data_IF_979510878917
#
_entry.id   IF_979510878917
#
_cell.length_a   1.000
_cell.length_b   1.000
_cell.length_c   1.000
_cell.angle_alpha   90.00
_cell.angle_beta   90.00
_cell.angle_gamma   90.00
#
_symmetry.space_group_name_H-M   'P 1'
#
loop_
_entity.id
_entity.type
_entity.pdbx_description
1 polymer ?
#
# COMPACT_ATOMS: atom_id res chain seq x y z
N UNK A 1 30.27 -0.56 -0.92
CA UNK A 1 28.64 0.07 -0.89
C UNK A 1 28.38 0.97 0.22
N UNK A 2 28.63 1.69 0.16
CA UNK A 2 28.28 2.39 1.65
C UNK A 2 26.78 2.34 1.96
N UNK A 3 26.09 1.73 2.75
CA UNK A 3 24.71 1.54 3.41
C UNK A 3 24.25 2.71 3.70
N UNK A 4 23.38 3.16 2.88
CA UNK A 4 22.39 4.30 3.38
C UNK A 4 21.75 3.83 4.81
N UNK A 5 22.19 5.19 5.70
CA UNK A 5 21.76 4.97 7.12
C UNK A 5 20.20 4.75 7.35
N UNK A 6 19.53 5.16 6.56
CA UNK A 6 17.69 4.78 6.52
C UNK A 6 17.45 3.58 5.72
N UNK A 7 17.94 2.72 4.95
CA UNK A 7 17.86 1.28 4.51
C UNK A 7 17.80 0.10 5.77
N UNK A 8 16.64 0.43 6.71
CA UNK A 8 16.80 -1.01 7.10
C UNK A 8 16.37 -2.30 6.54
N UNK A 9 16.77 -3.55 6.84
CA UNK A 9 16.69 -4.08 6.20
C UNK A 9 15.31 -4.96 6.54
N UNK A 10 14.57 -4.98 5.30
CA UNK A 10 13.02 -5.67 5.33
C UNK A 10 12.72 -7.20 4.77
N UNK A 11 11.82 -8.10 5.07
CA UNK A 11 12.15 -9.05 4.79
C UNK A 11 10.60 -9.38 3.87
N UNK A 12 10.58 -9.44 2.41
CA UNK A 12 9.16 -9.66 1.98
C UNK A 12 8.54 -10.53 2.39
N UNK A 13 6.93 -10.17 2.30
CA UNK A 13 5.82 -11.49 2.68
C UNK A 13 5.60 -12.23 1.45
N UNK A 14 6.43 -13.85 1.81
CA UNK A 14 6.01 -14.76 0.80
C UNK A 14 4.77 -14.54 0.00
N UNK A 15 4.44 -15.01 -1.40
CA UNK A 15 2.85 -15.23 -1.77
C UNK A 15 3.15 -16.47 -2.53
N UNK A 16 2.12 -17.00 -1.59
CA UNK A 16 1.80 -18.42 -2.64
C UNK A 16 0.84 -18.19 -3.84
N UNK A 17 1.30 -18.26 -5.13
CA UNK A 17 0.54 -18.53 -5.97
C UNK A 17 -0.02 -19.68 -6.51
N UNK A 18 -1.17 -19.74 -6.74
CA UNK A 18 -2.22 -20.65 -7.05
C UNK A 18 -2.50 -20.46 -8.79
N UNK A 19 -3.02 -22.08 -9.27
CA UNK A 19 -3.74 -21.70 -10.47
C UNK A 19 -5.16 -22.94 -10.57
N UNK A 20 -6.00 -22.68 -11.03
CA UNK A 20 -6.16 -21.47 -11.78
C UNK A 20 -6.28 -19.90 -11.01
N UNK A 21 -5.70 -18.55 -11.14
CA UNK A 21 -5.92 -17.78 -10.55
C UNK A 21 -7.23 -17.37 -9.39
N UNK A 22 -7.05 -17.21 -8.19
CA UNK A 22 -8.13 -17.07 -7.62
C UNK A 22 -9.07 -15.69 -7.17
N UNK A 23 -10.30 -15.69 -7.05
CA UNK A 23 -10.58 -14.19 -7.07
C UNK A 23 -10.33 -13.23 -5.80
N UNK A 24 -10.02 -12.14 -6.50
CA UNK A 24 -9.17 -11.00 -5.81
C UNK A 24 -9.26 -11.29 -4.12
N UNK A 25 -10.59 -11.28 -3.42
CA UNK A 25 -11.14 -11.35 -1.91
C UNK A 25 -10.20 -12.53 -1.53
N UNK A 26 -10.30 -13.18 -1.62
CA UNK A 26 -9.94 -15.18 -1.77
C UNK A 26 -8.14 -14.72 -2.04
N UNK A 27 -7.11 -13.85 -2.64
CA UNK A 27 -6.27 -14.03 -2.26
C UNK A 27 -6.12 -12.87 -1.56
N UNK A 28 -6.55 -11.90 -1.06
CA UNK A 28 -6.66 -10.97 0.02
C UNK A 28 -6.77 -11.58 1.11
N UNK A 29 -7.79 -12.11 1.25
CA UNK A 29 -8.25 -12.76 3.01
C UNK A 29 -7.24 -14.18 2.92
N UNK A 30 -6.59 -14.87 2.32
CA UNK A 30 -5.49 -15.79 2.58
C UNK A 30 -3.74 -15.11 2.86
N UNK A 31 -3.89 -14.14 2.71
CA UNK A 31 -2.49 -13.24 2.84
C UNK A 31 -2.41 -12.99 4.27
N UNK A 32 -0.91 -13.66 4.73
CA UNK A 32 -0.52 -13.54 5.34
C UNK A 32 -0.05 -12.03 5.72
N UNK A 33 -0.89 -10.99 6.80
CA UNK A 33 -0.28 -9.58 6.47
C UNK A 33 0.77 -9.44 7.81
N UNK A 34 1.82 -8.86 7.85
CA UNK A 34 2.34 -7.92 8.53
C UNK A 34 1.70 -7.14 9.36
N UNK A 35 1.95 -6.70 10.98
CA UNK A 35 1.68 -5.91 11.34
C UNK A 35 1.94 -4.32 11.23
N UNK A 36 1.50 -3.28 10.86
CA UNK A 36 1.50 -2.00 10.60
C UNK A 36 2.49 -1.80 10.73
N UNK A 37 2.72 -1.91 12.11
CA UNK A 37 4.25 -1.00 13.70
C UNK A 37 5.17 -1.65 12.76
N UNK A 38 5.34 -3.33 12.22
CA UNK A 38 6.83 -3.84 12.08
C UNK A 38 6.82 -3.12 10.08
N UNK A 39 5.87 -2.77 9.70
CA UNK A 39 6.26 -2.32 8.37
C UNK A 39 6.69 -0.75 8.55
N UNK A 40 6.33 -0.44 9.28
CA UNK A 40 6.46 1.09 9.62
C UNK A 40 8.16 1.14 10.02
N UNK A 41 8.56 0.19 10.87
CA UNK A 41 9.92 -0.07 11.39
C UNK A 41 10.77 -0.27 10.01
N UNK A 42 10.71 -1.16 9.30
CA UNK A 42 11.31 -1.60 8.48
C UNK A 42 11.13 -0.43 7.64
N UNK A 43 10.91 0.60 7.61
CA UNK A 43 10.48 1.59 6.80
C UNK A 43 11.66 3.00 7.34
N UNK A 44 11.71 2.63 8.21
CA UNK A 44 12.63 4.03 9.18
C UNK A 44 11.63 4.55 10.26
N UNK A 45 10.20 4.59 10.51
CA UNK A 45 9.62 5.27 11.07
C UNK A 45 9.35 4.73 12.85
N UNK A 46 9.32 5.87 13.16
CA UNK A 46 9.53 5.20 14.72
C UNK A 46 8.00 5.13 15.50
N UNK A 47 7.76 4.21 16.83
CA UNK A 47 7.10 4.02 17.22
C UNK A 47 5.97 5.36 17.50
N UNK A 48 6.23 6.39 18.23
CA UNK A 48 5.85 7.36 18.13
C UNK A 48 5.11 7.95 17.55
N UNK A 49 5.73 7.97 16.14
CA UNK A 49 5.06 8.65 15.01
C UNK A 49 4.26 7.55 14.55
N UNK A 50 3.56 7.17 15.13
CA UNK A 50 1.84 5.84 14.58
C UNK A 50 1.13 6.33 15.38
N UNK A 51 -0.34 6.46 14.96
CA UNK A 51 -1.40 6.72 15.43
C UNK A 51 -2.13 5.16 14.82
N UNK A 52 -2.48 3.65 15.85
CA UNK A 52 -2.77 2.91 15.50
C UNK A 52 -4.35 2.52 15.21
N UNK A 53 -4.78 1.98 14.02
CA UNK A 53 -5.98 1.92 13.76
C UNK A 53 -5.95 0.23 13.55
N UNK A 54 -6.42 -0.10 14.93
CA UNK A 54 -6.00 -1.87 15.00
C UNK A 54 -4.67 -2.27 14.06
N UNK A 55 -4.62 -3.59 14.12
CA UNK A 55 -3.01 -4.22 13.92
C UNK A 55 -2.43 -3.78 12.50
N UNK A 56 -3.19 -3.15 11.70
CA UNK A 56 -2.90 -3.49 10.41
C UNK A 56 -2.89 -2.21 9.43
N UNK A 57 -3.01 -1.09 10.03
CA UNK A 57 -3.32 0.47 9.60
C UNK A 57 -2.71 1.05 10.83
N UNK A 58 -2.58 2.01 9.71
CA UNK A 58 -2.26 3.61 11.15
C UNK A 58 -1.76 4.93 10.12
N UNK A 59 -2.32 5.71 10.96
CA UNK A 59 -1.82 7.23 10.60
C UNK A 59 -0.49 7.47 10.90
N UNK A 60 0.36 7.86 9.88
CA UNK A 60 1.41 8.86 10.76
C UNK A 60 1.14 10.35 10.94
N UNK A 61 2.31 10.40 12.00
CA UNK A 61 1.88 11.46 12.45
C UNK A 61 2.64 12.98 11.65
N UNK A 62 2.70 14.40 11.50
CA UNK A 62 3.37 14.96 10.42
C UNK A 62 4.58 15.35 11.19
N UNK A 63 5.27 15.19 12.31
CA UNK A 63 6.65 15.38 13.22
C UNK A 63 7.85 14.88 12.77
N UNK A 64 7.36 13.36 11.57
CA UNK A 64 8.28 12.50 10.66
C UNK A 64 8.89 13.87 9.78
N UNK A 65 8.34 14.47 8.96
CA UNK A 65 8.40 15.53 8.54
C UNK A 65 9.56 16.76 8.69
N UNK A 66 9.50 17.12 9.81
CA UNK A 66 10.29 17.89 11.01
C UNK A 66 11.79 16.92 11.58
N UNK A 67 11.50 15.76 11.78
CA UNK A 67 12.60 14.66 11.99
C UNK A 67 13.25 14.98 10.87
N UNK A 68 13.11 14.46 9.92
CA UNK A 68 13.27 14.12 8.60
C UNK A 68 13.52 15.08 7.47
N UNK A 69 13.82 16.63 8.01
CA UNK A 69 13.93 17.31 6.69
C UNK A 69 15.47 17.30 6.34
N UNK A 70 16.40 16.56 6.99
CA UNK A 70 17.89 17.07 6.08
C UNK A 70 17.91 15.62 5.35
N UNK A 71 16.84 14.89 5.17
CA UNK A 71 17.39 13.34 4.61
C UNK A 71 17.05 13.78 3.04
N UNK A 72 17.47 13.59 1.94
CA UNK A 72 17.59 13.21 0.90
C UNK A 72 16.51 12.90 -0.16
N UNK A 73 15.77 13.52 -0.84
CA UNK A 73 14.79 12.94 -1.27
C UNK A 73 14.79 11.50 -2.15
N UNK A 74 13.85 11.07 -2.30
CA UNK A 74 13.72 9.97 -2.83
C UNK A 74 13.60 9.46 -4.44
N UNK A 75 13.22 9.07 -5.04
CA UNK A 75 13.08 8.88 -6.99
C UNK A 75 11.74 8.75 -6.95
N UNK A 76 11.17 9.74 -7.14
CA UNK A 76 9.87 10.08 -7.68
C UNK A 76 9.24 8.76 -8.92
N UNK A 77 8.07 8.49 -8.96
CA UNK A 77 7.96 6.99 -10.38
C UNK A 77 5.94 7.77 -10.26
N UNK A 78 5.86 8.51 -11.28
CA UNK A 78 4.69 8.46 -11.70
C UNK A 78 3.85 7.32 -12.61
N UNK A 79 3.00 6.36 -11.98
CA UNK A 79 2.22 5.66 -13.35
C UNK A 79 1.12 5.95 -13.82
N UNK A 80 1.40 6.24 -15.15
CA UNK A 80 -0.04 6.92 -15.65
C UNK A 80 -0.66 5.71 -16.53
N UNK A 81 -1.62 5.81 -17.64
CA UNK A 81 -2.09 5.38 -18.13
C UNK A 81 -2.77 5.83 -19.22
N UNK A 82 -3.46 4.91 -20.68
CA UNK A 82 -4.08 5.37 -21.61
C UNK A 82 -5.66 5.91 -21.33
N UNK A 83 -5.91 6.53 -22.28
CA UNK A 83 -7.29 6.78 -22.32
C UNK A 83 -8.37 5.35 -21.79
N UNK A 84 -8.95 5.78 -20.68
CA UNK A 84 -9.82 4.49 -20.36
C UNK A 84 -10.86 3.93 -21.08
N UNK A 85 -10.74 2.39 -20.96
CA UNK A 85 -11.55 1.89 -22.12
C UNK A 85 -12.49 0.55 -21.45
N UNK A 86 -13.73 -0.06 -21.92
CA UNK A 86 -14.01 -0.37 -20.89
C UNK A 86 -13.59 -2.09 -20.39
N UNK A 87 -12.18 -2.25 -20.93
CA UNK A 87 -11.46 -3.49 -20.89
C UNK A 87 -10.89 -3.03 -19.47
N UNK A 88 -10.82 -1.98 -19.08
CA UNK A 88 -9.76 -1.73 -18.27
C UNK A 88 -8.63 -1.42 -18.11
N UNK A 89 -7.64 -1.01 -17.75
CA UNK A 89 -5.84 -0.50 -18.14
C UNK A 89 -5.15 -1.42 -16.94
N UNK A 90 -5.71 -1.50 -15.66
CA UNK A 90 -5.03 -2.16 -14.85
C UNK A 90 -3.68 -1.18 -13.52
N UNK A 91 -3.95 0.13 -13.67
CA UNK A 91 -3.39 1.02 -13.45
C UNK A 91 -2.83 0.74 -11.90
N UNK A 92 -3.58 0.25 -10.98
CA UNK A 92 -3.17 0.11 -9.79
C UNK A 92 -2.37 -1.05 -9.62
N UNK A 93 -3.08 -1.57 -10.26
CA UNK A 93 -2.56 -3.35 -10.06
C UNK A 93 -0.68 -3.06 -10.75
N UNK A 94 -0.72 -2.49 -11.97
CA UNK A 94 0.85 -2.13 -11.94
C UNK A 94 1.27 -1.40 -11.14
N UNK A 95 0.71 -0.41 -10.75
CA UNK A 95 1.85 0.14 -9.58
C UNK A 95 2.07 -0.19 -8.47
N UNK A 96 1.17 -1.09 -7.76
CA UNK A 96 1.13 -2.08 -6.61
C UNK A 96 2.51 -3.24 -6.98
N UNK A 97 2.09 -3.72 -8.16
CA UNK A 97 3.33 -4.84 -8.62
C UNK A 97 4.66 -4.13 -8.96
N UNK A 98 4.54 -3.11 -9.22
CA UNK A 98 6.15 -2.41 -9.42
C UNK A 98 6.70 -2.46 -8.54
N UNK A 99 5.92 -1.70 -7.55
CA UNK A 99 6.58 -1.70 -5.89
C UNK A 99 7.29 -2.98 -5.31
N UNK A 100 5.94 -3.84 -5.45
CA UNK A 100 6.61 -5.40 -5.18
C UNK A 100 7.71 -5.79 -5.93
N UNK A 101 8.09 -5.56 -7.42
CA UNK A 101 9.13 -5.73 -8.01
C UNK A 101 10.57 -4.96 -7.58
N UNK A 102 10.51 -3.50 -7.38
CA UNK A 102 11.53 -3.25 -6.74
C UNK A 102 11.52 -3.35 -5.35
N UNK A 103 10.92 -4.10 -4.64
CA UNK A 103 10.79 -3.66 -2.70
C UNK A 103 11.74 -5.54 -3.26
N UNK A 104 10.77 -6.50 -3.33
CA UNK A 104 10.75 -8.05 -3.30
C UNK A 104 11.92 -8.57 -3.82
N UNK A 105 12.10 -8.25 -5.23
CA UNK A 105 12.75 -8.75 -6.20
C UNK A 105 13.65 -8.44 -6.36
N UNK A 106 14.38 -6.58 -6.51
CA UNK A 106 15.34 -5.78 -6.40
C UNK A 106 16.23 -5.65 -4.86
N UNK A 107 15.29 -5.81 -3.68
CA UNK A 107 15.68 -5.63 -2.33
C UNK A 107 15.95 -3.45 -2.18
N UNK A 108 15.09 -2.99 -2.93
CA UNK A 108 15.39 -1.35 -2.49
C UNK A 108 14.31 -0.99 -1.89
N UNK A 109 14.26 -0.26 -1.28
CA UNK A 109 13.21 0.37 -0.28
C UNK A 109 12.25 0.89 -1.19
N UNK A 110 11.29 1.38 -1.27
CA UNK A 110 9.76 1.44 -2.04
C UNK A 110 8.48 1.69 -1.31
N UNK A 111 8.00 2.91 -1.54
CA UNK A 111 6.86 3.08 -0.95
C UNK A 111 5.85 3.30 -2.31
N UNK A 112 4.24 2.62 -1.90
CA UNK A 112 3.35 3.14 -2.60
C UNK A 112 2.35 4.04 -2.21
N UNK A 113 2.15 5.11 -3.04
CA UNK A 113 0.75 6.07 -2.54
C UNK A 113 -0.07 6.05 -3.67
N UNK A 114 -0.95 5.37 -3.04
CA UNK A 114 -2.48 5.88 -3.73
C UNK A 114 -3.09 6.19 -3.32
N UNK A 115 -4.57 6.56 -3.90
CA UNK A 115 -6.12 7.73 -3.56
C UNK A 115 -7.01 6.35 -2.69
N UNK A 116 -7.41 6.75 -1.44
CA UNK A 116 -8.56 6.19 -0.91
C UNK A 116 -9.59 5.88 -2.29
N UNK A 117 -10.51 5.25 -1.81
CA UNK A 117 -11.59 5.07 -2.84
C UNK A 117 -13.18 5.37 -1.95
N UNK A 118 -13.60 5.87 -3.29
CA UNK A 118 -15.19 6.13 -2.24
C UNK A 118 -15.80 5.12 -2.05
N UNK A 119 -16.57 5.27 -0.96
CA UNK A 119 -17.33 4.05 -0.20
C UNK A 119 -18.48 3.86 -1.33
N UNK A 120 -18.65 4.90 -1.61
CA UNK A 120 -20.14 4.46 -2.95
C UNK A 120 -19.99 3.52 -3.71
N UNK A 121 -19.26 3.25 -5.01
CA UNK A 121 -18.72 2.06 -5.91
C UNK A 121 -18.60 0.65 -4.86
N UNK A 122 -18.50 0.51 -4.13
CA UNK A 122 -18.38 -0.83 -3.20
C UNK A 122 -19.94 -1.44 -2.84
N UNK A 123 -21.03 -0.28 -2.90
CA UNK A 123 -22.66 -0.50 -2.93
C UNK A 123 -22.93 -0.63 -4.01
N UNK A 124 -22.15 -0.41 -5.63
CA UNK A 124 -22.65 -0.78 -6.58
C UNK A 124 -22.13 -1.38 -7.70
N UNK A 125 -21.71 -1.43 -8.71
CA UNK A 125 -21.02 -2.04 -9.83
C UNK A 125 -19.60 -2.35 -9.79
N UNK A 126 -19.22 -1.25 -9.02
CA UNK A 126 -17.27 -1.65 -8.74
C UNK A 126 -16.79 -2.39 -7.43
N UNK A 127 -16.61 -3.67 -7.98
CA UNK A 127 -15.58 -4.22 -6.74
C UNK A 127 -14.02 -3.76 -6.88
N UNK A 128 -13.65 -3.75 -5.70
CA UNK A 128 -11.86 -3.70 -5.59
C UNK A 128 -11.17 -2.20 -6.16
N UNK A 129 -11.17 -1.43 -5.61
CA UNK A 129 -10.32 -0.31 -6.10
C UNK A 129 -8.58 -0.24 -5.66
N UNK A 130 -8.17 -1.90 -4.85
CA UNK A 130 -6.98 -1.36 -4.30
C UNK A 130 -5.84 -2.21 -5.05
N UNK A 131 -6.17 -2.54 -6.52
CA UNK A 131 -5.24 -3.12 -7.14
C UNK A 131 -6.08 -4.76 -7.79
N UNK A 132 -5.43 -5.60 -8.07
CA UNK A 132 -6.02 -6.88 -8.38
C UNK A 132 -4.97 -7.95 -8.65
N UNK A 133 -5.46 -9.71 -8.54
CA UNK A 133 -4.57 -10.92 -8.21
C UNK A 133 -3.61 -10.53 -7.05
N UNK A 134 -2.54 -10.98 -7.42
CA UNK A 134 -1.66 -10.72 -6.46
C UNK A 134 -0.96 -9.30 -5.86
N UNK A 135 -1.28 -8.68 -7.07
CA UNK A 135 -0.94 -7.01 -6.43
C UNK A 135 -2.02 -5.99 -5.96
N UNK A 136 -2.42 -6.48 -4.76
CA UNK A 136 -3.51 -5.25 -4.30
C UNK A 136 -2.57 -5.00 -3.31
N UNK A 137 -3.54 -3.88 -2.24
CA UNK A 137 -3.23 -3.28 -1.09
C UNK A 137 -4.48 -4.04 -0.34
N UNK A 138 -3.84 -4.53 1.17
CA UNK A 138 -4.32 -5.31 1.96
C UNK A 138 -4.48 -4.25 3.15
N UNK A 139 -5.39 -4.42 4.42
CA UNK A 139 -6.84 -5.37 4.01
C UNK A 139 -7.78 -4.64 3.30
N UNK A 140 -7.86 -5.09 2.65
CA UNK A 140 -8.98 -4.91 1.42
C UNK A 140 -10.54 -4.51 1.74
N UNK A 141 -11.31 -4.82 2.76
CA UNK A 141 -12.45 -4.74 3.13
C UNK A 141 -12.55 -3.25 3.71
N UNK A 142 -11.34 -3.19 4.84
CA UNK A 142 -11.07 -1.54 5.47
C UNK A 142 -10.71 -0.54 4.11
N UNK A 143 -9.74 -0.87 3.21
CA UNK A 143 -9.54 0.00 2.05
C UNK A 143 -11.15 0.62 1.73
N UNK A 144 -11.92 -0.38 1.07
CA UNK A 144 -12.94 -0.12 0.44
C UNK A 144 -14.17 0.43 1.08
N UNK A 145 -14.29 0.52 2.65
CA UNK A 145 -15.07 0.78 3.73
C UNK A 145 -14.59 2.32 4.27
N UNK A 146 -14.90 2.15 5.74
CA UNK A 146 -13.54 3.26 6.00
C UNK A 146 -12.99 3.75 6.18
N UNK A 147 -12.14 2.67 5.86
CA UNK A 147 -10.72 2.76 6.07
C UNK A 147 -10.08 3.45 7.63
N UNK A 148 -9.59 4.85 7.47
CA UNK A 148 -9.46 5.85 9.28
C UNK A 148 -10.38 6.42 8.83
N UNK A 149 -11.25 7.03 8.72
CA UNK A 149 -12.31 7.71 8.54
C UNK A 149 -12.60 9.08 8.38
N UNK A 150 -11.34 9.26 6.83
CA UNK A 150 -10.90 10.77 6.56
C UNK A 150 -12.01 10.86 5.14
N UNK A 151 -12.64 10.30 4.41
CA UNK A 151 -14.02 10.28 3.66
C UNK A 151 -14.66 11.20 4.74
N UNK A 152 -15.16 10.73 5.96
CA UNK A 152 -16.26 10.78 7.05
C UNK A 152 -15.84 12.36 7.56
N UNK A 153 -14.71 12.45 7.75
CA UNK A 153 -14.22 13.56 8.43
C UNK A 153 -14.00 15.00 7.05
N UNK A 154 -14.20 14.79 5.51
CA UNK A 154 -14.33 15.49 4.70
C UNK A 154 -15.52 16.04 4.45
N UNK A 155 -16.67 15.14 4.94
CA UNK A 155 -17.74 15.44 4.96
C UNK A 155 -18.51 16.52 6.15
N UNK A 156 -18.04 16.46 7.12
CA UNK A 156 -18.73 16.89 7.88
C UNK A 156 -18.25 18.61 8.24
#
# INVERSE_FOLDING_TARGET
MKLNPGLRRFIPTPIELKSPVPADIDIAQAATLKPIAQVAEEMGLLQSELELYGDYKAKIKLEVLERLAGAPDGKYIDVTAITPTPLGEGKTTTTVGLSQAIGAHLGRSVITCIRQPSQGPTFGIKGGAAGGGYSQVIPMEDFNLHLTGDIHAITA
#
